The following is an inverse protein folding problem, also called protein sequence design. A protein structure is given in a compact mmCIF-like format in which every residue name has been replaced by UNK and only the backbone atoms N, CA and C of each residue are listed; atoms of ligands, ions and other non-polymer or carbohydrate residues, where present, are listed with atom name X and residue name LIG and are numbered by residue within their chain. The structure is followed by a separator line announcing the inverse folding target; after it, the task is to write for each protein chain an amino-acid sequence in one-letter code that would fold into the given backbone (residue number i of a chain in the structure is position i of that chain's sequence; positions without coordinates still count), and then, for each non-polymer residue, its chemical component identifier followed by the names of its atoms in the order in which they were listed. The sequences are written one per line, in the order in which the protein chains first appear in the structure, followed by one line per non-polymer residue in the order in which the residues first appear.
data_IF_894643111922
#
_entry.id   IF_894643111922
#
_cell.length_a   1.000
_cell.length_b   1.000
_cell.length_c   1.000
_cell.angle_alpha   90.00
_cell.angle_beta   90.00
_cell.angle_gamma   90.00
#
_symmetry.space_group_name_H-M   'P 1'
#
loop_
_entity.id
_entity.type
_entity.pdbx_description
1 polymer ?
#
# COMPACT_ATOMS: atom_id res chain seq x y z
N UNK A 1 -20.16 28.31 10.67
CA UNK A 1 -21.10 28.20 10.00
C UNK A 1 -21.55 28.86 8.36
N UNK A 2 -21.13 29.68 8.31
CA UNK A 2 -21.55 30.95 7.25
C UNK A 2 -20.35 30.98 6.07
N UNK A 3 -19.06 30.35 6.44
CA UNK A 3 -18.19 30.47 4.80
C UNK A 3 -18.00 29.01 4.10
N UNK A 4 -18.90 27.76 4.93
CA UNK A 4 -19.35 26.61 4.18
C UNK A 4 -20.30 26.81 3.34
N UNK A 5 -20.84 27.46 3.62
CA UNK A 5 -22.74 27.85 2.87
C UNK A 5 -22.49 28.84 1.94
N UNK A 6 -21.39 29.70 1.33
CA UNK A 6 -21.22 30.22 0.43
C UNK A 6 -20.31 29.98 -0.42
N UNK A 7 -19.90 28.84 -0.58
CA UNK A 7 -19.18 27.57 -1.60
C UNK A 7 -20.29 26.82 -2.25
N UNK A 8 -21.71 26.87 -1.22
CA UNK A 8 -22.14 25.45 -1.91
C UNK A 8 -23.23 25.88 -3.16
N UNK A 9 -23.70 27.15 -3.34
CA UNK A 9 -23.92 27.51 -4.40
C UNK A 9 -22.99 27.52 -6.08
N UNK A 10 -22.17 26.79 -5.85
CA UNK A 10 -21.29 25.99 -7.10
C UNK A 10 -21.67 24.55 -6.85
N UNK A 11 -22.13 23.79 -6.09
CA UNK A 11 -22.45 22.56 -5.85
C UNK A 11 -23.91 22.05 -5.89
N UNK A 12 -24.60 21.36 -7.09
CA UNK A 12 -26.12 21.18 -7.47
C UNK A 12 -26.46 20.41 -6.15
N UNK A 13 -25.75 19.55 -5.33
CA UNK A 13 -26.38 18.79 -4.23
C UNK A 13 -25.25 18.63 -2.49
N UNK A 14 -26.11 18.18 -1.52
CA UNK A 14 -24.70 17.89 -0.90
C UNK A 14 -23.68 16.44 -1.06
N UNK A 15 -24.21 16.09 -1.76
CA UNK A 15 -23.45 14.83 -1.93
C UNK A 15 -21.92 15.02 -2.94
N UNK A 16 -22.17 15.64 -3.63
CA UNK A 16 -20.97 16.49 -4.29
C UNK A 16 -19.73 17.38 -3.63
N UNK A 17 -20.82 18.07 -2.76
CA UNK A 17 -19.75 18.68 -1.74
C UNK A 17 -18.80 17.44 -1.22
N UNK A 18 -19.53 16.19 -0.76
CA UNK A 18 -18.70 15.20 0.03
C UNK A 18 -17.85 14.53 -0.43
N UNK A 19 -18.06 13.99 -2.28
CA UNK A 19 -17.36 13.36 -2.41
C UNK A 19 -16.00 14.18 -3.10
N UNK A 20 -16.37 15.70 -3.12
CA UNK A 20 -15.19 16.45 -3.85
C UNK A 20 -14.52 17.03 -2.24
N UNK A 21 -14.59 16.43 -1.06
CA UNK A 21 -14.22 16.95 -0.15
C UNK A 21 -13.05 15.70 0.40
N UNK A 22 -13.74 14.75 -0.16
CA UNK A 22 -12.94 13.72 -0.03
C UNK A 22 -12.33 13.25 -1.56
N UNK A 23 -12.38 13.56 -2.67
CA UNK A 23 -12.29 12.90 -3.85
C UNK A 23 -11.50 13.94 -4.56
N UNK A 24 -11.68 15.25 -4.37
CA UNK A 24 -11.51 16.14 -5.30
C UNK A 24 -10.21 16.28 -6.29
N UNK A 25 -9.25 15.78 -6.12
CA UNK A 25 -7.74 15.80 -6.27
C UNK A 25 -7.33 14.03 -6.88
N UNK A 26 -8.32 13.29 -7.33
CA UNK A 26 -8.35 11.79 -7.02
C UNK A 26 -7.91 11.48 -8.57
N UNK A 27 -7.12 10.43 -9.20
CA UNK A 27 -6.76 10.20 -10.45
C UNK A 27 -7.04 8.66 -10.25
N UNK A 28 -7.23 8.17 -9.37
CA UNK A 28 -7.89 6.41 -9.03
C UNK A 28 -9.01 6.30 -9.76
N UNK A 29 -9.25 4.75 -9.37
CA UNK A 29 -10.82 4.33 -9.84
C UNK A 29 -11.83 4.57 -8.13
N UNK A 30 -12.74 5.06 -8.15
CA UNK A 30 -13.87 5.12 -6.64
C UNK A 30 -14.71 3.96 -7.11
N UNK A 31 -14.94 3.31 -6.13
CA UNK A 31 -16.47 2.33 -6.23
C UNK A 31 -17.70 3.14 -5.45
N UNK A 32 -18.78 3.40 -6.37
CA UNK A 32 -19.82 3.07 -5.99
C UNK A 32 -20.42 1.71 -5.69
N UNK A 33 -21.51 1.75 -4.28
CA UNK A 33 -22.34 0.16 -4.16
C UNK A 33 -23.40 0.59 -3.94
N UNK A 34 -24.02 -0.42 -3.52
CA UNK A 34 -25.43 -0.81 -3.51
C UNK A 34 -25.96 -1.77 -2.62
N UNK A 35 -26.40 -1.53 -1.79
CA UNK A 35 -26.94 -2.80 -0.91
C UNK A 35 -28.43 -2.94 -0.52
N UNK A 36 -28.93 -3.56 -1.22
CA UNK A 36 -30.82 -3.63 -1.68
C UNK A 36 -30.87 -5.24 -1.18
N UNK A 37 -31.93 -5.51 -0.35
CA UNK A 37 -32.59 -6.67 -0.05
C UNK A 37 -31.06 -7.95 0.20
N UNK A 38 -30.26 -7.58 0.81
CA UNK A 38 -28.98 -8.43 1.20
C UNK A 38 -27.81 -8.32 -0.14
N UNK A 39 -28.23 -7.62 -1.29
CA UNK A 39 -27.56 -8.08 -2.56
C UNK A 39 -26.57 -6.35 -2.34
N UNK A 40 -24.94 -7.02 -2.63
CA UNK A 40 -24.43 -6.32 -2.82
C UNK A 40 -23.98 -6.38 -4.67
N UNK A 41 -23.75 -4.66 -4.87
CA UNK A 41 -23.60 -4.60 -6.26
C UNK A 41 -22.46 -3.08 -5.88
N UNK A 42 -21.70 -3.41 -7.01
CA UNK A 42 -20.72 -2.24 -6.82
C UNK A 42 -20.22 -1.99 -8.50
N UNK A 43 -19.99 -0.38 -8.43
CA UNK A 43 -19.44 0.23 -9.54
C UNK A 43 -18.45 1.08 -9.80
N UNK A 44 -17.11 1.06 -10.54
CA UNK A 44 -16.12 1.89 -10.83
C UNK A 44 -16.37 3.00 -11.62
N UNK A 45 -15.95 4.53 -10.95
CA UNK A 45 -15.83 5.38 -11.70
C UNK A 45 -14.77 6.27 -11.54
N UNK A 46 -14.99 7.03 -12.44
CA UNK A 46 -13.73 8.64 -12.08
C UNK A 46 -14.35 9.35 -11.67
N UNK A 47 -13.89 10.26 -11.20
CA UNK A 47 -14.41 11.47 -10.22
C UNK A 47 -15.46 12.35 -11.19
N UNK A 48 -15.07 12.58 -12.13
CA UNK A 48 -15.59 13.56 -13.10
C UNK A 48 -17.23 12.61 -13.77
N UNK A 49 -17.07 11.57 -13.79
CA UNK A 49 -18.33 10.60 -13.73
C UNK A 49 -19.11 10.48 -12.80
N UNK A 50 -18.68 9.95 -11.45
CA UNK A 50 -18.99 10.44 -10.19
C UNK A 50 -19.84 11.40 -9.84
N UNK A 51 -19.92 12.45 -10.16
CA UNK A 51 -20.03 13.99 -10.10
C UNK A 51 -21.44 14.20 -10.95
N UNK A 52 -21.24 13.28 -11.74
CA UNK A 52 -23.01 13.56 -12.90
C UNK A 52 -23.86 12.37 -12.36
N UNK A 53 -23.82 11.37 -11.21
CA UNK A 53 -24.30 10.48 -10.48
C UNK A 53 -25.50 10.92 -9.31
N UNK A 54 -26.55 10.99 -9.31
CA UNK A 54 -27.47 10.86 -8.02
C UNK A 54 -27.85 10.20 -7.31
N UNK A 55 -27.56 10.74 -5.86
CA UNK A 55 -27.04 9.49 -4.53
C UNK A 55 -28.09 9.67 -4.04
N UNK A 56 -29.52 10.39 -4.23
CA UNK A 56 -30.46 10.97 -3.15
C UNK A 56 -31.43 9.72 -2.84
N UNK A 57 -30.81 8.74 -3.80
CA UNK A 57 -31.36 7.13 -3.58
C UNK A 57 -31.12 6.26 -2.06
N UNK A 58 -32.11 5.36 -1.81
CA UNK A 58 -31.45 4.45 -0.89
C UNK A 58 -30.40 3.82 -0.78
N UNK A 59 -29.54 3.58 0.19
CA UNK A 59 -28.29 2.51 0.07
C UNK A 59 -27.52 2.61 -0.61
N UNK A 60 -27.20 4.05 -1.26
CA UNK A 60 -25.90 4.48 -1.73
C UNK A 60 -24.78 4.37 -1.32
N UNK A 61 -23.65 4.11 -1.51
CA UNK A 61 -22.04 4.18 -0.82
C UNK A 61 -21.26 4.41 -1.59
N UNK A 62 -20.23 4.79 -1.26
CA UNK A 62 -18.92 5.40 -2.01
C UNK A 62 -17.64 4.60 -0.96
N UNK A 63 -16.25 4.24 -1.79
CA UNK A 63 -15.14 3.79 -1.22
C UNK A 63 -14.56 5.76 -0.88
N UNK A 64 -13.70 5.57 0.09
CA UNK A 64 -13.26 6.78 1.05
C UNK A 64 -11.71 6.72 -0.16
N UNK A 65 -11.33 5.46 -0.38
CA UNK A 65 -9.81 5.79 -0.69
C UNK A 65 -9.98 5.55 -2.70
N UNK A 66 -9.10 5.04 -2.93
CA UNK A 66 -9.08 4.89 -4.54
C UNK A 66 -8.43 4.08 -5.00
N UNK A 67 -8.88 2.99 -6.15
CA UNK A 67 -8.15 1.81 -6.48
C UNK A 67 -7.31 2.13 -8.06
N UNK A 68 -6.79 1.00 -8.54
CA UNK A 68 -5.85 1.15 -9.63
C UNK A 68 -6.39 0.99 -10.73
N UNK A 69 -7.20 -0.09 -10.96
CA UNK A 69 -8.06 -0.89 -11.63
C UNK A 69 -9.31 -0.79 -11.20
N UNK A 70 -10.39 -1.13 -11.55
CA UNK A 70 -11.94 -1.23 -11.71
C UNK A 70 -12.01 -2.66 -10.71
N UNK A 71 -11.69 -2.93 -9.87
CA UNK A 71 -11.83 -3.73 -8.23
C UNK A 71 -11.70 -3.15 -6.47
N UNK A 72 -12.36 -3.58 -5.89
CA UNK A 72 -12.01 -3.05 -4.61
C UNK A 72 -11.70 -4.13 -4.10
N UNK A 73 -10.37 -3.73 -4.22
CA UNK A 73 -9.56 -5.45 -3.16
C UNK A 73 -8.29 -4.51 -2.84
N UNK A 74 -7.64 -4.82 -1.32
CA UNK A 74 -6.78 -4.38 -0.90
C UNK A 74 -4.89 -3.82 -1.70
N UNK A 75 -4.76 -5.06 -2.43
CA UNK A 75 -3.54 -5.22 -3.37
C UNK A 75 -3.95 -4.06 -4.47
N UNK A 76 -5.06 -3.17 -4.66
CA UNK A 76 -5.40 -2.93 -5.92
C UNK A 76 -4.96 -0.87 -5.01
N UNK A 77 -5.46 -1.23 -3.97
CA UNK A 77 -5.27 0.30 -3.50
C UNK A 77 -4.10 1.45 -4.19
N UNK A 78 -5.22 2.83 -4.55
CA UNK A 78 -4.07 3.04 -5.57
C UNK A 78 -3.59 4.65 -4.09
N UNK A 79 -4.13 5.37 -3.84
CA UNK A 79 -4.55 6.25 -2.62
C UNK A 79 -5.08 5.79 -1.49
N UNK A 80 -4.60 6.43 -0.20
CA UNK A 80 -5.18 6.29 0.87
C UNK A 80 -5.67 7.30 1.69
N UNK A 81 -6.78 7.76 1.81
CA UNK A 81 -6.95 9.45 1.95
C UNK A 81 -7.70 9.91 3.14
N UNK A 82 -8.03 8.86 3.66
CA UNK A 82 -8.97 9.02 5.03
C UNK A 82 -8.68 7.89 6.37
N UNK A 83 -8.64 8.20 7.13
CA UNK A 83 -8.63 7.17 8.55
C UNK A 83 -10.61 7.50 8.87
N UNK A 84 -11.11 6.54 9.43
CA UNK A 84 -12.69 6.34 9.06
C UNK A 84 -12.49 5.72 10.64
N UNK A 85 -14.22 5.86 11.23
CA UNK A 85 -14.62 5.26 12.32
C UNK A 85 -16.57 5.04 11.91
N UNK A 86 -16.35 3.58 11.87
CA UNK A 86 -18.10 3.80 12.01
C UNK A 86 -18.70 3.38 13.09
N UNK A 87 -19.43 4.38 13.87
CA UNK A 87 -19.99 4.25 15.40
C UNK A 87 -21.39 3.37 15.29
N UNK A 88 -21.65 2.94 15.77
CA UNK A 88 -23.09 2.09 15.54
C UNK A 88 -24.01 2.41 17.05
N UNK A 89 -24.00 3.42 16.93
CA UNK A 89 -24.78 4.42 18.21
C UNK A 89 -26.10 3.59 18.67
N UNK A 90 -26.55 2.61 18.05
CA UNK A 90 -27.67 1.90 18.70
C UNK A 90 -27.28 1.11 19.37
N UNK A 91 -26.42 0.25 19.46
CA UNK A 91 -25.43 -0.77 20.14
C UNK A 91 -25.17 0.22 21.72
N UNK A 92 -25.66 1.14 21.78
CA UNK A 92 -24.33 1.90 22.60
C UNK A 92 -26.01 2.13 24.10
N UNK A 93 -25.70 2.60 25.08
CA UNK A 93 -26.83 3.53 26.30
C UNK A 93 -26.49 4.84 25.75
N UNK A 94 -25.90 5.24 25.22
CA UNK A 94 -25.60 6.58 25.31
C UNK A 94 -27.01 7.06 24.07
N UNK A 95 -27.42 8.53 23.78
CA UNK A 95 -27.83 9.27 22.53
C UNK A 95 -26.41 9.80 21.43
N UNK A 96 -26.76 9.67 20.22
CA UNK A 96 -25.88 10.71 19.52
C UNK A 96 -25.42 11.64 20.14
N UNK A 97 -26.33 12.46 20.64
CA UNK A 97 -25.69 13.96 21.06
C UNK A 97 -24.58 13.81 22.60
N UNK A 98 -24.99 12.73 22.97
CA UNK A 98 -24.34 12.33 24.29
C UNK A 98 -23.15 11.70 23.89
N UNK A 99 -22.82 11.27 23.01
CA UNK A 99 -21.35 10.72 22.69
C UNK A 99 -20.91 12.32 21.34
N UNK A 100 -21.19 12.50 21.03
CA UNK A 100 -20.27 13.37 20.73
C UNK A 100 -19.68 15.15 21.63
N UNK A 101 -20.80 15.14 22.41
CA UNK A 101 -20.64 15.72 23.59
C UNK A 101 -19.44 15.24 24.55
N UNK A 102 -19.41 13.53 24.85
CA UNK A 102 -18.44 13.36 25.39
C UNK A 102 -17.12 13.48 24.48
N UNK A 103 -16.89 12.93 23.48
CA UNK A 103 -15.84 12.92 22.27
C UNK A 103 -15.64 14.71 21.94
N UNK A 104 -16.25 15.42 22.17
CA UNK A 104 -15.58 16.98 21.77
C UNK A 104 -14.87 16.92 23.47
N UNK A 105 -15.54 16.87 24.41
CA UNK A 105 -14.88 17.44 25.78
C UNK A 105 -13.72 16.69 25.89
N UNK A 106 -13.41 15.09 26.06
CA UNK A 106 -12.44 14.44 26.31
C UNK A 106 -11.73 13.77 25.77
N UNK A 107 -12.02 13.62 24.22
CA UNK A 107 -11.25 12.82 23.16
C UNK A 107 -10.41 13.46 21.96
N UNK A 108 -11.62 14.32 21.41
CA UNK A 108 -11.01 15.13 19.90
C UNK A 108 -9.44 15.88 20.44
N UNK A 109 -8.44 16.25 19.94
CA UNK A 109 -7.60 16.95 19.95
C UNK A 109 -7.05 16.54 21.26
N UNK A 110 -7.14 15.60 22.16
CA UNK A 110 -6.60 14.78 23.67
C UNK A 110 -6.24 13.51 23.44
N UNK A 111 -7.03 12.91 22.89
CA UNK A 111 -6.60 11.40 22.80
C UNK A 111 -6.80 10.85 21.24
N UNK A 112 -7.10 11.13 20.32
CA UNK A 112 -7.60 11.16 19.16
C UNK A 112 -7.80 12.54 18.27
N UNK A 113 -7.20 12.56 16.93
CA UNK A 113 -7.29 14.18 16.54
C UNK A 113 -8.52 14.40 16.32
N UNK A 114 -8.96 15.75 15.93
CA UNK A 114 -10.48 15.87 15.58
C UNK A 114 -10.83 15.82 14.06
N UNK A 115 -11.76 15.02 13.68
CA UNK A 115 -12.50 14.57 12.68
C UNK A 115 -12.40 15.89 11.77
N UNK A 116 -11.85 15.50 10.43
CA UNK A 116 -12.99 16.63 9.50
C UNK A 116 -14.07 16.72 8.95
N UNK A 117 -15.26 15.21 9.17
CA UNK A 117 -16.46 15.16 8.62
C UNK A 117 -16.90 14.33 9.49
N UNK A 118 -17.88 14.65 10.30
CA UNK A 118 -18.99 14.15 11.30
C UNK A 118 -20.24 14.16 10.88
N UNK A 119 -20.73 12.63 10.84
CA UNK A 119 -21.60 12.39 9.69
C UNK A 119 -22.95 11.66 11.04
N UNK A 120 -24.15 11.71 10.23
CA UNK A 120 -25.22 10.92 10.78
C UNK A 120 -25.62 10.48 9.67
N UNK A 121 -25.18 8.73 9.89
CA UNK A 121 -25.45 7.67 8.72
C UNK A 121 -27.01 7.09 9.40
N UNK A 122 -27.89 7.97 9.94
CA UNK A 122 -28.90 7.43 10.25
C UNK A 122 -29.18 6.70 11.80
N UNK A 123 -28.63 5.63 12.31
CA UNK A 123 -28.57 4.56 12.97
C UNK A 123 -27.25 5.12 14.03
N UNK A 124 -26.46 5.46 13.25
CA UNK A 124 -25.06 5.55 13.67
C UNK A 124 -24.19 6.72 13.24
N UNK A 125 -23.12 6.84 13.70
CA UNK A 125 -22.04 8.39 12.97
C UNK A 125 -20.81 7.42 12.85
N UNK A 126 -20.66 8.68 11.68
CA UNK A 126 -19.41 8.09 10.88
C UNK A 126 -18.39 9.20 11.32
N UNK A 127 -17.07 9.18 11.80
CA UNK A 127 -16.04 9.99 11.65
C UNK A 127 -14.91 9.84 10.84
N UNK A 128 -14.76 11.23 10.36
CA UNK A 128 -13.79 10.64 8.90
C UNK A 128 -12.70 12.03 8.88
N UNK A 129 -11.45 11.41 9.41
CA UNK A 129 -10.13 12.11 8.97
C UNK A 129 -9.77 11.93 7.65
N UNK A 130 -9.56 13.55 7.09
CA UNK A 130 -8.97 13.43 5.82
C UNK A 130 -7.70 13.47 5.98
N UNK A 131 -7.19 12.97 4.90
CA UNK A 131 -5.32 12.99 5.15
C UNK A 131 -4.52 12.99 3.90
N UNK A 132 -3.13 13.72 3.89
CA UNK A 132 -2.43 13.84 2.96
C UNK A 132 -2.75 12.60 2.00
N UNK A 133 -2.63 12.39 1.05
CA UNK A 133 -2.80 11.29 0.12
C UNK A 133 -1.45 10.36 0.19
N UNK A 134 -1.77 9.37 0.51
CA UNK A 134 -0.12 8.27 0.70
C UNK A 134 -0.56 6.79 -0.20
N UNK A 135 0.52 6.37 -0.35
CA UNK A 135 0.35 5.07 -1.05
C UNK A 135 -0.24 3.63 -0.46
N UNK A 136 -0.48 2.76 -1.10
CA UNK A 136 -1.17 1.53 -0.57
C UNK A 136 0.07 1.15 0.57
N UNK A 137 1.60 1.49 0.39
CA UNK A 137 2.55 1.00 1.19
C UNK A 137 2.38 1.37 2.64
N UNK A 138 1.90 2.23 2.57
CA UNK A 138 1.59 2.93 4.23
C UNK A 138 0.19 2.81 4.89
N UNK A 139 0.14 1.32 4.27
CA UNK A 139 -1.59 0.77 5.06
C UNK A 139 -0.94 -0.01 6.80
N UNK A 140 0.13 -0.48 6.59
CA UNK A 140 0.49 -0.95 8.09
C UNK A 140 0.51 0.52 8.63
N UNK A 141 0.78 1.25 8.95
CA UNK A 141 0.85 2.12 9.29
C UNK A 141 -0.55 2.93 10.05
N UNK A 142 -1.74 3.02 8.25
CA UNK A 142 -2.95 3.65 8.96
C UNK A 142 -3.94 2.30 9.67
N UNK A 143 -2.90 0.90 9.58
CA UNK A 143 -4.19 0.01 9.91
C UNK A 143 -3.62 0.19 11.71
N UNK A 144 -2.97 0.48 12.12
CA UNK A 144 -2.28 0.75 13.41
C UNK A 144 -3.27 1.41 13.87
N UNK A 145 -3.34 3.11 12.89
CA UNK A 145 -3.97 4.22 13.86
C UNK A 145 -5.56 3.85 13.85
N UNK A 146 -6.13 3.14 12.94
CA UNK A 146 -7.61 2.77 12.65
C UNK A 146 -7.23 2.06 14.09
N UNK A 147 -7.04 0.61 14.09
CA UNK A 147 -6.78 -0.04 15.27
C UNK A 147 -6.96 0.71 16.82
N UNK A 148 -5.90 2.06 16.67
CA UNK A 148 -5.65 2.59 17.95
C UNK A 148 -6.84 3.95 18.53
N UNK A 149 -7.44 4.40 17.11
CA UNK A 149 -8.81 4.86 17.54
C UNK A 149 -10.08 4.20 17.41
N UNK A 150 -9.99 3.03 17.26
CA UNK A 150 -11.04 2.06 17.63
C UNK A 150 -11.42 1.35 18.91
N UNK A 151 -9.85 1.50 19.39
CA UNK A 151 -9.50 1.02 21.16
C UNK A 151 -10.16 2.28 22.11
N UNK A 152 -9.65 3.65 21.53
CA UNK A 152 -10.56 5.00 22.16
C UNK A 152 -11.72 4.73 21.98
N UNK A 153 -12.54 4.32 21.12
CA UNK A 153 -13.98 4.75 20.59
C UNK A 153 -14.57 3.83 21.04
N UNK A 154 -14.23 2.37 21.25
CA UNK A 154 -14.90 0.84 21.29
C UNK A 154 -16.11 1.29 22.49
N UNK A 155 -16.29 1.81 23.47
CA UNK A 155 -17.10 2.47 23.94
C UNK A 155 -18.56 3.06 23.65
N UNK A 156 -18.09 4.33 22.77
CA UNK A 156 -18.87 4.51 21.59
C UNK A 156 -19.64 4.03 20.76
N UNK A 157 -19.64 2.53 20.61
CA UNK A 157 -19.75 1.81 19.63
C UNK A 157 -19.34 1.83 18.37
N UNK A 158 -17.88 1.62 18.38
CA UNK A 158 -16.62 1.71 17.21
C UNK A 158 -17.52 0.19 16.57
N UNK A 159 -17.38 0.41 15.82
CA UNK A 159 -17.51 -1.21 14.59
C UNK A 159 -15.89 -1.60 14.04
N UNK A 160 -16.04 -2.94 14.85
CA UNK A 160 -14.65 -3.36 14.20
C UNK A 160 -14.34 -4.05 13.19
N UNK A 161 -15.57 -4.43 12.45
CA UNK A 161 -15.83 -5.15 11.15
C UNK A 161 -15.78 -3.52 10.21
N UNK A 162 -15.48 -2.36 10.34
CA UNK A 162 -15.42 -1.24 9.98
C UNK A 162 -14.01 -0.89 9.42
N UNK A 163 -12.93 -1.69 9.95
CA UNK A 163 -11.69 -0.89 10.01
C UNK A 163 -10.91 -1.84 8.76
N UNK A 164 -11.09 -1.85 7.54
CA UNK A 164 -11.06 -1.99 6.12
C UNK A 164 -11.06 -0.93 5.26
N UNK A 165 -10.07 -0.64 4.59
CA UNK A 165 -9.46 0.37 3.80
C UNK A 165 -10.20 0.37 2.32
N UNK A 166 -10.75 -0.55 2.32
CA UNK A 166 -11.45 -1.31 1.15
C UNK A 166 -13.01 -1.00 1.28
N UNK A 167 -13.24 -0.01 2.61
CA UNK A 167 -14.89 -0.08 3.15
C UNK A 167 -15.15 1.08 2.41
N UNK A 168 -17.09 0.91 1.97
CA UNK A 168 -17.64 1.36 1.19
C UNK A 168 -18.65 2.15 2.39
N UNK A 169 -19.09 3.25 2.69
CA UNK A 169 -20.26 4.28 3.44
C UNK A 169 -20.89 4.85 2.72
N UNK A 170 -21.68 4.72 3.54
CA UNK A 170 -22.81 5.77 2.91
C UNK A 170 -22.97 7.37 2.88
N UNK A 171 -23.34 7.61 1.27
CA UNK A 171 -22.83 9.00 0.44
C UNK A 171 -24.02 10.18 1.46
N UNK A 172 -23.39 11.33 2.03
CA UNK A 172 -24.36 12.42 1.90
C UNK A 172 -25.24 12.23 1.02
N UNK A 173 -26.47 12.71 1.93
CA UNK A 173 -27.73 13.06 1.07
C UNK A 173 -28.58 11.61 0.59
N UNK A 174 -27.85 10.68 0.37
CA UNK A 174 -28.62 8.78 0.62
C UNK A 174 -29.52 8.63 1.84
N UNK A 175 -30.61 7.76 1.46
CA UNK A 175 -31.55 7.47 2.38
C UNK A 175 -31.15 6.54 3.49
N UNK A 176 -31.19 6.41 4.35
CA UNK A 176 -30.84 4.49 4.93
C UNK A 176 -32.16 3.96 5.36
N UNK A 177 -32.04 3.03 4.30
CA UNK A 177 -33.04 2.63 4.48
C UNK A 177 -34.10 1.89 5.86
N UNK A 178 -33.08 1.53 6.52
CA UNK A 178 -32.86 0.75 7.99
C UNK A 178 -33.64 1.82 8.86
N UNK A 179 -33.51 2.81 9.14
CA UNK A 179 -33.88 4.47 9.75
C UNK A 179 -35.00 5.21 9.13
N UNK A 180 -35.09 4.87 7.67
CA UNK A 180 -35.70 5.89 6.91
C UNK A 180 -35.39 7.29 7.08
N UNK A 181 -34.23 7.52 7.43
CA UNK A 181 -33.61 9.06 7.66
C UNK A 181 -32.96 9.49 6.38
N UNK A 182 -32.14 10.44 5.71
CA UNK A 182 -31.21 11.21 5.19
C UNK A 182 -29.62 10.89 5.89
N UNK A 183 -28.98 10.58 4.89
CA UNK A 183 -27.72 10.54 5.49
C UNK A 183 -27.12 12.26 5.70
N UNK A 184 -26.66 12.54 7.00
CA UNK A 184 -26.28 14.31 6.43
C UNK A 184 -25.38 14.67 7.58
N UNK A 185 -24.63 15.69 6.99
CA UNK A 185 -23.18 16.33 8.03
C UNK A 185 -23.57 16.98 9.10
N UNK A 186 -23.00 16.90 10.48
CA UNK A 186 -23.21 17.48 11.57
C UNK A 186 -22.48 18.35 11.76
N UNK A 187 -21.20 18.31 11.52
CA UNK A 187 -19.95 18.83 12.00
C UNK A 187 -18.59 18.63 10.83
N UNK A 188 -18.01 20.04 10.43
CA UNK A 188 -16.62 19.82 9.04
C UNK A 188 -15.83 20.23 9.88
N UNK A 189 -14.43 20.09 9.48
CA UNK A 189 -13.26 20.86 10.23
C UNK A 189 -12.50 20.88 8.80
N UNK A 190 -11.99 21.74 8.52
CA UNK A 190 -10.78 22.34 7.18
C UNK A 190 -9.79 21.53 7.04
N UNK A 191 -8.99 21.49 8.60
CA UNK A 191 -7.78 20.80 8.98
C UNK A 191 -7.66 19.42 8.20
N UNK A 192 -6.15 19.20 7.28
CA UNK A 192 -6.24 18.10 6.63
C UNK A 192 -5.31 17.54 7.29
N UNK A 193 -5.07 15.94 7.81
CA UNK A 193 -4.08 15.24 8.22
C UNK A 193 -2.84 14.66 7.69
N UNK A 194 -1.54 14.93 8.77
CA UNK A 194 -0.82 13.81 7.95
C UNK A 194 -0.68 12.68 8.97
N UNK A 195 -1.09 11.40 7.89
CA UNK A 195 -0.63 9.88 8.66
C UNK A 195 0.47 9.86 9.76
N UNK A 196 1.76 10.54 9.17
CA UNK A 196 2.88 10.60 10.60
C UNK A 196 2.83 11.80 11.42
N UNK A 197 2.05 12.66 10.86
CA UNK A 197 1.72 13.86 12.41
C UNK A 197 0.98 12.68 13.50
N UNK A 198 -0.23 12.09 12.69
CA UNK A 198 -1.19 11.60 13.93
C UNK A 198 -0.51 10.17 14.50
N UNK A 199 0.26 9.42 13.73
CA UNK A 199 1.45 8.53 14.57
C UNK A 199 2.38 9.18 15.96
N UNK A 200 2.79 10.44 15.36
CA UNK A 200 3.57 10.95 16.47
C UNK A 200 3.18 11.84 17.81
N UNK A 201 1.50 12.37 17.70
CA UNK A 201 1.24 12.80 18.23
C UNK A 201 0.14 11.61 19.38
N UNK A 202 -0.17 10.46 18.87
CA UNK A 202 -1.07 9.99 19.62
C UNK A 202 -1.41 8.90 19.50
N UNK A 203 -0.42 7.78 18.62
CA UNK A 203 0.10 6.49 19.22
C UNK A 203 1.15 6.39 20.13
N UNK A 204 1.31 5.52 21.02
CA UNK A 204 1.77 5.05 22.20
C UNK A 204 3.26 5.06 21.61
N UNK A 205 4.39 5.38 22.25
CA UNK A 205 6.11 4.85 21.60
C UNK A 205 6.33 3.96 21.82
N UNK A 206 6.68 3.03 20.64
CA UNK A 206 6.38 1.73 20.80
C UNK A 206 7.93 1.48 21.34
N UNK A 207 8.57 0.84 22.53
CA UNK A 207 8.97 0.66 23.96
C UNK A 207 10.41 0.21 23.37
N UNK A 208 11.48 0.80 23.23
CA UNK A 208 12.35 0.44 22.98
C UNK A 208 12.87 -0.64 23.65
N UNK A 209 13.18 -1.99 23.20
CA UNK A 209 13.83 -3.20 24.10
C UNK A 209 14.89 -2.38 25.02
N UNK A 210 15.02 -2.25 26.01
CA UNK A 210 15.93 -1.81 26.71
C UNK A 210 17.49 -2.95 26.50
N UNK A 211 18.62 -2.57 25.64
CA UNK A 211 19.46 -3.40 25.49
C UNK A 211 19.83 -4.04 26.82
N UNK A 212 19.50 -5.15 26.90
CA UNK A 212 20.37 -5.84 28.29
C UNK A 212 21.97 -6.00 27.92
N UNK A 213 22.58 -5.46 29.52
CA UNK A 213 23.97 -5.39 29.10
C UNK A 213 24.50 -6.59 28.47
N UNK A 214 25.53 -6.15 27.36
CA UNK A 214 25.75 -6.84 26.77
C UNK A 214 27.39 -7.47 27.67
N UNK A 215 27.77 -8.66 27.79
CA UNK A 215 28.80 -8.93 28.26
C UNK A 215 29.68 -9.66 27.44
N UNK A 216 29.97 -8.95 25.87
CA UNK A 216 30.51 -9.63 25.33
C UNK A 216 31.39 -8.21 24.05
N UNK A 217 32.19 -7.72 23.65
CA UNK A 217 32.17 -7.50 22.70
C UNK A 217 32.17 -7.80 21.09
N UNK A 218 30.81 -7.24 20.33
CA UNK A 218 30.19 -7.23 19.25
C UNK A 218 31.06 -6.99 17.87
N UNK A 219 31.61 -7.95 17.24
CA UNK A 219 32.09 -7.63 16.03
C UNK A 219 31.49 -6.41 15.65
N UNK A 220 32.45 -4.90 15.24
CA UNK A 220 31.50 -3.92 14.55
C UNK A 220 30.40 -4.28 12.90
N UNK A 221 29.34 -4.94 13.03
CA UNK A 221 28.61 -4.96 11.89
C UNK A 221 28.27 -3.28 12.12
N UNK A 222 27.10 -3.46 10.89
CA UNK A 222 26.73 -2.06 10.58
C UNK A 222 25.71 -1.76 11.54
N UNK A 223 25.40 -1.12 12.02
CA UNK A 223 23.22 -0.72 13.11
C UNK A 223 22.67 -0.92 12.17
N UNK A 224 22.22 -2.08 12.99
CA UNK A 224 20.36 -2.80 11.96
C UNK A 224 19.99 -1.45 12.34
N UNK A 225 19.07 -1.07 11.23
CA UNK A 225 17.80 -0.28 11.59
C UNK A 225 16.97 -0.90 12.46
N UNK A 226 16.46 0.27 13.20
CA UNK A 226 14.92 -0.23 14.12
C UNK A 226 14.15 -0.71 12.87
N UNK A 227 13.59 -2.01 13.38
CA UNK A 227 13.08 -2.41 12.19
C UNK A 227 11.88 -2.32 12.94
N UNK A 228 10.54 -1.97 12.41
CA UNK A 228 9.66 -1.66 13.58
C UNK A 228 8.74 -2.75 13.29
N UNK A 229 7.67 -2.39 14.47
CA UNK A 229 6.70 -3.43 14.71
C UNK A 229 5.81 -3.92 13.71
N UNK A 230 5.84 -2.90 12.27
CA UNK A 230 4.95 -3.08 11.53
C UNK A 230 5.53 -4.43 10.32
N UNK A 231 6.51 -4.88 10.91
CA UNK A 231 6.74 -6.28 9.95
C UNK A 231 5.85 -7.91 9.94
N UNK A 232 4.96 -7.84 10.34
CA UNK A 232 4.49 -8.92 10.10
C UNK A 232 3.11 -8.36 9.42
N UNK A 233 2.88 -7.28 9.70
CA UNK A 233 1.09 -7.02 8.63
C UNK A 233 2.02 -6.22 6.96
N UNK A 234 3.09 -5.85 7.50
CA UNK A 234 3.95 -5.53 5.68
C UNK A 234 4.48 -6.58 5.33
N UNK A 235 4.73 -7.64 5.99
CA UNK A 235 4.87 -8.80 5.28
C UNK A 235 3.99 -9.64 4.54
N UNK A 236 2.66 -9.39 5.28
CA UNK A 236 1.55 -10.37 4.81
C UNK A 236 0.99 -9.47 3.61
N UNK A 237 0.79 -8.04 3.29
CA UNK A 237 0.35 -7.30 2.62
C UNK A 237 1.31 -7.70 1.19
N UNK A 238 2.88 -7.39 1.72
CA UNK A 238 3.94 -7.90 0.40
C UNK A 238 3.55 -9.42 -0.23
N UNK A 239 3.23 -10.00 0.61
CA UNK A 239 3.18 -11.43 0.15
C UNK A 239 1.29 -11.64 -0.86
N UNK A 240 0.58 -10.90 0.23
CA UNK A 240 -0.64 -10.54 -1.31
C UNK A 240 -0.74 -10.10 -2.12
N UNK A 241 0.45 -9.38 -2.18
CA UNK A 241 0.88 -8.17 -3.57
C UNK A 241 1.14 -9.21 -4.46
N UNK A 242 2.63 -10.08 -3.85
CA UNK A 242 3.01 -11.03 -4.49
C UNK A 242 2.01 -12.06 -5.21
N UNK A 243 1.29 -12.30 -4.19
CA UNK A 243 0.27 -13.62 -5.30
C UNK A 243 -0.50 -13.17 -6.36
N UNK A 244 -1.04 -11.87 -5.89
CA UNK A 244 -1.70 -11.27 -7.38
C UNK A 244 -0.92 -11.29 -8.57
N UNK A 245 0.56 -10.29 -8.51
CA UNK A 245 1.23 -9.89 -9.44
C UNK A 245 1.39 -11.70 -10.06
N UNK A 246 1.74 -12.65 -9.18
CA UNK A 246 2.49 -14.05 -9.65
C UNK A 246 0.37 -14.41 -10.49
N UNK A 247 -0.70 -13.58 -10.15
CA UNK A 247 -1.55 -14.31 -11.19
C UNK A 247 -1.90 -13.42 -12.67
N UNK A 248 -1.61 -12.05 -12.53
CA UNK A 248 -1.40 -11.55 -13.21
C UNK A 248 -0.36 -11.74 -14.12
N UNK A 249 0.54 -12.16 -13.86
CA UNK A 249 2.13 -12.31 -14.74
C UNK A 249 1.62 -13.36 -15.73
N UNK A 250 0.53 -14.62 -15.63
CA UNK A 250 0.52 -15.49 -15.87
C UNK A 250 -1.30 -15.57 -16.55
N UNK A 251 -1.30 -14.21 -16.54
CA UNK A 251 -2.71 -13.45 -17.06
C UNK A 251 -3.85 -14.11 -16.56
N UNK A 252 -3.98 -14.69 -15.18
CA UNK A 252 -4.72 -15.48 -14.39
C UNK A 252 -4.83 -16.71 -14.87
N UNK A 253 -4.20 -17.58 -15.67
CA UNK A 253 -4.03 -18.75 -16.20
C UNK A 253 -3.28 -19.55 -15.01
N UNK A 254 -3.81 -20.06 -14.14
CA UNK A 254 -2.84 -21.00 -13.05
C UNK A 254 -3.56 -22.03 -12.85
N UNK A 255 -4.06 -22.81 -14.08
CA UNK A 255 -4.46 -24.25 -13.66
C UNK A 255 -3.42 -25.24 -13.07
N UNK A 256 -3.83 -25.62 -11.79
CA UNK A 256 -2.88 -26.77 -10.67
C UNK A 256 -2.47 -25.84 -9.68
N UNK A 257 -2.36 -24.35 -9.81
CA UNK A 257 -1.94 -23.93 -8.56
C UNK A 257 -3.02 -22.97 -7.76
N UNK A 258 -4.29 -23.28 -8.38
CA UNK A 258 -5.48 -22.55 -7.96
C UNK A 258 -5.57 -22.60 -6.47
N UNK A 259 -5.93 -23.57 -5.91
CA UNK A 259 -6.38 -24.16 -4.18
C UNK A 259 -4.97 -23.61 -3.36
N UNK A 260 -3.85 -23.74 -4.21
CA UNK A 260 -2.61 -23.01 -2.64
C UNK A 260 -2.71 -21.58 -3.25
N UNK A 261 -2.93 -21.05 -4.45
CA UNK A 261 -3.06 -19.42 -4.49
C UNK A 261 -3.97 -19.36 -3.55
N UNK A 262 -5.03 -19.29 -3.60
CA UNK A 262 -6.04 -19.33 -2.83
C UNK A 262 -6.47 -18.96 -1.40
N UNK A 263 -5.57 -20.33 -1.17
CA UNK A 263 -5.36 -20.79 0.41
C UNK A 263 -4.42 -19.58 1.14
N UNK A 264 -3.38 -19.36 0.59
CA UNK A 264 -2.36 -18.36 1.11
C UNK A 264 -2.51 -17.43 1.01
N UNK A 265 -3.69 -17.15 0.00
CA UNK A 265 -4.09 -15.24 -0.19
C UNK A 265 -4.83 -15.23 0.66
N UNK A 266 -6.09 -16.24 0.96
CA UNK A 266 -6.87 -16.20 2.57
C UNK A 266 -6.36 -16.09 4.04
N UNK A 267 -5.01 -17.32 3.95
CA UNK A 267 -4.03 -17.04 5.19
C UNK A 267 -3.85 -16.02 5.55
N UNK A 268 -3.17 -15.16 4.44
CA UNK A 268 -2.43 -13.71 4.57
C UNK A 268 -3.41 -12.72 4.83
N UNK A 269 -4.72 -12.30 4.71
CA UNK A 269 -5.72 -11.82 4.40
C UNK A 269 -6.47 -11.77 5.78
N UNK A 270 -6.75 -13.03 6.63
CA UNK A 270 -7.18 -13.37 7.89
C UNK A 270 -6.40 -12.70 8.66
N UNK A 271 -4.79 -12.46 8.60
CA UNK A 271 -3.74 -12.01 9.64
C UNK A 271 -3.90 -10.51 9.42
N UNK A 272 -4.44 -10.08 8.14
CA UNK A 272 -4.13 -8.71 7.76
C UNK A 272 -5.58 -7.99 8.48
N UNK A 273 -6.80 -8.36 7.92
CA UNK A 273 -7.66 -7.54 8.21
C UNK A 273 -8.46 -8.56 10.07
N UNK A 274 -7.46 -8.89 10.45
CA UNK A 274 -8.53 -10.02 11.21
C UNK A 274 -10.37 -10.13 11.10
N UNK A 275 -10.40 -10.82 10.04
CA UNK A 275 -12.03 -10.45 9.67
C UNK A 275 -12.13 -11.54 8.50
N UNK A 276 -12.43 -12.60 8.75
CA UNK A 276 -12.89 -13.93 8.16
C UNK A 276 -13.55 -13.82 7.53
N UNK A 277 -14.53 -13.20 7.50
CA UNK A 277 -15.66 -13.16 5.91
C UNK A 277 -15.16 -12.29 4.85
N UNK A 278 -14.80 -11.44 5.53
CA UNK A 278 -14.05 -10.17 4.68
C UNK A 278 -12.84 -10.88 3.54
N UNK A 279 -11.63 -11.56 4.30
CA UNK A 279 -10.96 -12.90 3.97
C UNK A 279 -11.81 -13.57 2.59
N UNK A 280 -12.76 -14.04 3.05
CA UNK A 280 -13.16 -15.48 2.40
C UNK A 280 -13.99 -14.64 1.02
N UNK A 281 -14.56 -13.24 1.09
CA UNK A 281 -15.45 -12.71 -0.27
C UNK A 281 -14.24 -12.39 -1.03
N UNK A 282 -13.23 -11.59 -0.78
CA UNK A 282 -11.84 -11.24 -1.05
C UNK A 282 -11.39 -12.04 -2.44
N UNK A 283 -11.48 -13.41 -1.61
CA UNK A 283 -10.53 -15.06 -1.89
C UNK A 283 -11.46 -15.24 -3.31
N UNK A 284 -12.77 -15.33 -2.86
CA UNK A 284 -13.83 -15.48 -4.11
C UNK A 284 -13.72 -14.55 -5.03
N UNK A 285 -13.64 -13.51 -5.15
CA UNK A 285 -13.54 -12.19 -6.09
C UNK A 285 -12.21 -12.52 -6.82
N UNK A 286 -11.11 -13.25 -6.12
CA UNK A 286 -9.56 -13.60 -6.79
C UNK A 286 -9.89 -14.44 -7.67
N UNK A 287 -10.91 -15.61 -6.88
CA UNK A 287 -11.49 -16.89 -7.78
C UNK A 287 -11.77 -16.72 -8.88
N UNK A 288 -12.79 -16.18 -9.02
CA UNK A 288 -13.58 -15.47 -10.16
C UNK A 288 -12.47 -14.41 -11.30
N UNK A 289 -11.59 -14.47 -10.80
CA UNK A 289 -10.39 -13.50 -12.13
C UNK A 289 -10.10 -14.44 -12.92
N UNK A 290 -10.21 -15.93 -12.29
CA UNK A 290 -9.07 -16.81 -13.09
C UNK A 290 -9.84 -17.18 -14.20
N UNK A 291 -9.06 -17.63 -15.31
CA UNK A 291 -9.58 -18.15 -17.08
C UNK A 291 -10.27 -19.34 -16.15
N UNK A 292 -10.19 -20.31 -15.48
CA UNK A 292 -10.98 -21.50 -15.39
C UNK A 292 -11.00 -21.68 -13.47
N UNK A 293 -12.13 -20.55 -12.84
CA UNK A 293 -12.28 -20.12 -11.62
C UNK A 293 -12.85 -21.44 -11.19
N UNK A 294 -12.40 -21.92 -9.52
CA UNK A 294 -13.06 -22.89 -9.01
C UNK A 294 -14.41 -23.17 -8.97
N UNK A 295 -15.42 -24.20 -8.80
CA UNK A 295 -16.48 -23.82 -8.16
C UNK A 295 -16.23 -23.07 -7.11
N UNK A 296 -17.75 -22.12 -6.43
CA UNK A 296 -17.63 -21.31 -5.30
C UNK A 296 -17.47 -22.45 -3.62
N UNK A 297 -18.06 -23.73 -4.14
CA UNK A 297 -17.91 -24.38 -3.27
C UNK A 297 -16.87 -25.54 -2.78
N UNK A 298 -16.12 -25.68 -3.98
CA UNK A 298 -14.74 -26.00 -3.97
C UNK A 298 -14.10 -25.24 -3.33
N UNK A 299 -13.66 -23.51 -4.11
CA UNK A 299 -12.70 -22.64 -3.48
C UNK A 299 -12.89 -22.47 -2.14
N UNK A 300 -14.26 -22.49 -1.36
CA UNK A 300 -14.45 -22.56 0.25
C UNK A 300 -13.90 -23.28 0.92
N UNK A 301 -14.12 -24.46 0.29
CA UNK A 301 -13.93 -25.92 1.15
C UNK A 301 -11.75 -25.86 1.28
N UNK A 302 -11.67 -25.71 -0.41
CA UNK A 302 -10.12 -25.67 -0.83
C UNK A 302 -9.28 -25.10 0.82
N UNK A 303 -10.21 -23.45 1.02
CA UNK A 303 -9.70 -22.72 1.76
C UNK A 303 -9.99 -22.37 3.19
N UNK A 304 -10.64 -23.75 3.47
CA UNK A 304 -11.21 -23.51 5.14
C UNK A 304 -10.00 -23.39 5.89
N UNK A 305 -9.12 -24.16 5.70
CA UNK A 305 -7.87 -24.93 6.65
C UNK A 305 -7.40 -23.33 6.73
N UNK A 306 -6.86 -22.18 5.89
CA UNK A 306 -6.50 -20.74 6.45
C UNK A 306 -6.84 -20.44 7.32
N UNK A 307 -8.41 -20.22 7.59
CA UNK A 307 -9.73 -19.66 8.53
C UNK A 307 -9.12 -20.77 10.01
N UNK A 308 -9.35 -22.11 9.97
CA UNK A 308 -8.97 -23.16 11.41
C UNK A 308 -7.74 -22.79 11.81
N UNK A 309 -6.72 -22.49 10.69
CA UNK A 309 -5.10 -22.11 11.25
C UNK A 309 -5.10 -20.85 11.89
N UNK A 310 -5.51 -19.88 11.52
CA UNK A 310 -6.17 -18.44 11.94
C UNK A 310 -6.56 -18.42 13.76
N UNK A 311 -7.85 -18.76 13.61
CA UNK A 311 -8.75 -19.27 14.83
C UNK A 311 -7.57 -20.25 16.14
N UNK A 312 -7.03 -21.52 15.67
CA UNK A 312 -6.33 -22.10 16.66
C UNK A 312 -4.67 -20.70 17.17
N UNK A 313 -4.63 -19.42 16.68
CA UNK A 313 -3.49 -18.73 17.11
C UNK A 313 -2.42 -19.54 17.04
N UNK A 314 -2.38 -20.42 16.21
CA UNK A 314 -1.12 -21.27 15.85
C UNK A 314 0.05 -20.35 15.14
N UNK A 315 0.97 -19.74 15.24
CA UNK A 315 1.51 -18.33 14.10
C UNK A 315 2.63 -19.39 13.69
N UNK A 316 2.52 -20.93 13.66
CA UNK A 316 3.79 -21.37 13.14
C UNK A 316 3.52 -21.85 11.44
N UNK A 317 2.69 -21.44 10.89
CA UNK A 317 2.06 -21.95 9.97
C UNK A 317 3.12 -20.74 8.86
N UNK A 318 4.36 -20.28 9.14
CA UNK A 318 5.33 -19.71 8.31
C UNK A 318 5.68 -20.65 7.05
N UNK A 319 5.54 -20.08 6.05
CA UNK A 319 5.74 -20.31 4.49
C UNK A 319 7.31 -19.93 4.33
N UNK A 320 8.51 -20.22 4.34
CA UNK A 320 9.62 -19.80 3.71
C UNK A 320 9.44 -19.66 2.36
N UNK A 321 10.58 -18.74 1.85
CA UNK A 321 10.20 -18.09 0.78
C UNK A 321 10.41 -19.08 -0.24
N UNK A 322 11.28 -19.49 -0.02
CA UNK A 322 11.64 -21.26 -0.56
C UNK A 322 10.64 -21.90 -0.80
N UNK A 323 9.97 -22.55 0.09
CA UNK A 323 8.96 -23.46 -0.16
C UNK A 323 7.42 -22.46 -0.82
N UNK A 324 7.30 -21.47 -0.65
CA UNK A 324 6.44 -20.58 -2.09
C UNK A 324 6.76 -21.13 -3.51
N UNK A 325 8.23 -20.54 -3.45
CA UNK A 325 8.85 -20.46 -5.12
C UNK A 325 8.37 -22.27 -5.61
N UNK A 326 8.63 -23.14 -5.16
CA UNK A 326 8.95 -24.70 -5.22
C UNK A 326 7.15 -25.37 -5.30
N UNK A 327 6.27 -24.58 -4.22
CA UNK A 327 4.88 -24.55 -4.31
C UNK A 327 4.67 -23.95 -6.07
N UNK A 328 4.24 -23.07 -5.90
CA UNK A 328 3.90 -22.10 -6.54
C UNK A 328 4.43 -22.24 -7.89
N UNK A 329 5.52 -22.67 -8.45
CA UNK A 329 6.86 -23.09 -9.65
C UNK A 329 7.00 -21.56 -10.03
N UNK A 330 7.65 -20.67 -8.67
CA UNK A 330 7.93 -19.25 -9.31
C UNK A 330 9.09 -18.93 -10.10
N UNK A 331 8.92 -18.72 -11.35
CA UNK A 331 10.25 -19.26 -11.90
C UNK A 331 11.32 -17.35 -11.69
N UNK A 332 12.14 -17.59 -12.09
CA UNK A 332 13.53 -16.27 -11.83
C UNK A 332 13.22 -15.43 -12.66
N UNK A 333 11.97 -14.62 -13.69
CA UNK A 333 11.97 -13.68 -14.70
C UNK A 333 10.39 -13.55 -13.49
N UNK A 334 9.41 -14.32 -13.17
CA UNK A 334 8.70 -13.68 -12.39
C UNK A 334 9.31 -13.21 -10.81
N UNK A 335 9.92 -13.92 -10.50
CA UNK A 335 10.64 -13.23 -8.78
C UNK A 335 11.38 -11.91 -9.21
N UNK A 336 11.85 -11.51 -10.28
CA UNK A 336 11.70 -9.77 -10.32
C UNK A 336 10.93 -9.11 -10.56
N UNK A 337 9.32 -9.44 -10.46
CA UNK A 337 8.13 -8.41 -10.51
C UNK A 337 7.93 -8.88 -9.00
N UNK A 338 8.62 -9.77 -8.15
CA UNK A 338 7.68 -9.81 -7.02
C UNK A 338 8.10 -8.93 -6.15
N UNK A 339 7.85 -8.29 -4.40
CA UNK A 339 8.45 -7.83 -3.44
C UNK A 339 9.01 -8.54 -2.73
N UNK A 340 8.68 -9.66 -2.05
CA UNK A 340 8.55 -10.96 -0.79
C UNK A 340 8.83 -12.35 -1.38
N UNK A 341 8.22 -12.84 -2.24
CA UNK A 341 8.20 -13.90 -2.25
C UNK A 341 9.41 -14.52 -3.50
N UNK A 342 10.69 -13.81 -3.25
CA UNK A 342 12.13 -14.09 -4.01
C UNK A 342 13.02 -14.99 -3.17
N UNK A 343 14.06 -15.81 -4.13
CA UNK A 343 15.24 -16.47 -3.68
C UNK A 343 16.05 -15.65 -3.10
N UNK A 344 17.26 -16.44 -2.44
CA UNK A 344 18.22 -15.56 -1.79
C UNK A 344 19.20 -14.99 -3.00
N UNK A 345 19.10 -15.46 -4.18
CA UNK A 345 20.26 -15.22 -5.34
C UNK A 345 19.25 -13.62 -5.94
N UNK A 346 17.89 -13.62 -5.74
CA UNK A 346 17.38 -12.36 -6.60
C UNK A 346 17.60 -11.36 -5.49
N UNK A 347 17.54 -11.63 -4.10
CA UNK A 347 17.77 -10.84 -2.94
C UNK A 347 19.29 -10.15 -3.09
N UNK A 348 20.33 -10.83 -3.46
CA UNK A 348 21.90 -10.60 -3.55
C UNK A 348 21.78 -9.90 -5.03
N UNK A 349 21.22 -10.39 -6.22
CA UNK A 349 21.47 -9.72 -7.10
C UNK A 349 20.59 -8.26 -6.94
N UNK A 350 19.19 -7.83 -6.83
CA UNK A 350 19.33 -6.48 -6.25
C UNK A 350 20.03 -5.70 -5.50
N UNK A 351 20.48 -6.30 -4.29
CA UNK A 351 21.35 -5.78 -3.71
C UNK A 351 22.38 -5.33 -3.79
N UNK A 352 22.76 -5.96 -5.21
CA UNK A 352 23.90 -6.02 -5.75
C UNK A 352 24.01 -4.45 -6.88
N UNK A 353 22.90 -4.49 -7.56
CA UNK A 353 22.39 -3.26 -8.62
C UNK A 353 22.29 -1.76 -7.50
N UNK A 354 21.63 -2.51 -6.07
CA UNK A 354 21.55 -1.06 -5.44
C UNK A 354 23.35 -0.48 -5.00
N UNK A 355 23.33 -1.35 -4.75
CA UNK A 355 25.26 -0.69 -4.22
C UNK A 355 26.00 -0.29 -5.35
N UNK A 356 25.68 -1.05 -6.57
CA UNK A 356 26.26 -0.63 -8.02
C UNK A 356 25.52 1.40 -8.23
N UNK A 357 24.50 1.36 -8.05
CA UNK A 357 23.48 2.71 -8.24
C UNK A 357 24.43 3.81 -7.36
N UNK A 358 23.89 3.37 -6.12
CA UNK A 358 24.40 4.50 -4.77
C UNK A 358 25.89 4.09 -4.85
N UNK A 359 27.03 3.55 -5.36
CA UNK A 359 28.54 3.73 -5.31
C UNK A 359 28.34 5.33 -6.85
N UNK A 360 27.38 4.86 -7.69
CA UNK A 360 27.45 5.34 -8.71
C UNK A 360 27.58 7.11 -8.55
N UNK A 361 26.17 7.20 -7.85
CA UNK A 361 25.37 8.23 -7.50
C UNK A 361 26.37 8.91 -6.81
N UNK A 362 27.21 8.43 -5.60
CA UNK A 362 28.25 8.69 -4.53
C UNK A 362 29.14 9.66 -5.54
N UNK A 363 29.70 8.67 -6.43
CA UNK A 363 31.10 9.62 -7.38
C UNK A 363 30.14 10.29 -8.34
N UNK A 364 29.28 10.70 -8.63
CA UNK A 364 29.07 11.79 -9.02
C UNK A 364 28.93 13.16 -8.23
N UNK A 365 28.18 13.07 -7.21
CA UNK A 365 28.17 13.98 -6.21
C UNK A 365 29.49 14.64 -5.64
N UNK A 366 30.11 13.65 -5.72
CA UNK A 366 31.91 13.93 -5.68
C UNK A 366 32.97 14.54 -7.09
N UNK A 367 31.51 14.68 -8.22
CA UNK A 367 32.74 15.56 -9.01
C UNK A 367 33.78 13.93 -9.86
N UNK A 368 33.35 13.14 -9.34
CA UNK A 368 34.18 12.07 -10.00
C UNK A 368 34.43 10.88 -10.95
N UNK A 369 34.77 10.26 -11.95
CA UNK A 369 33.78 9.39 -12.53
C UNK A 369 34.27 7.90 -12.22
N UNK A 370 33.34 7.04 -12.66
CA UNK A 370 33.87 5.54 -12.40
C UNK A 370 34.99 5.30 -13.04
N UNK A 371 35.54 3.91 -12.50
CA UNK A 371 37.20 3.58 -13.20
C UNK A 371 36.71 2.86 -14.95
N UNK A 372 35.24 3.23 -15.08
CA UNK A 372 35.06 2.38 -16.80
C UNK A 372 34.83 4.03 -17.38
N UNK A 373 34.50 4.95 -16.57
CA UNK A 373 34.69 6.37 -17.33
C UNK A 373 35.73 6.50 -17.83
N UNK A 374 36.62 6.81 -16.68
CA UNK A 374 38.10 7.22 -16.69
C UNK A 374 38.92 6.08 -17.93
N UNK A 375 38.46 5.08 -18.18
CA UNK A 375 39.03 3.97 -18.98
C UNK A 375 38.43 4.50 -20.44
N UNK A 376 37.25 4.96 -20.70
CA UNK A 376 36.38 4.71 -21.92
C UNK A 376 37.14 6.35 -22.06
N UNK A 377 37.50 7.43 -21.45
CA UNK A 377 38.02 8.79 -21.44
C UNK A 377 39.49 8.35 -22.05
N UNK A 378 40.35 7.89 -21.38
CA UNK A 378 41.56 7.34 -21.47
C UNK A 378 41.82 7.10 -23.08
N UNK A 379 41.03 5.89 -23.42
CA UNK A 379 40.60 5.26 -24.88
C UNK A 379 40.45 6.22 -25.60
N UNK A 380 39.66 6.78 -25.73
CA UNK A 380 39.04 7.72 -26.44
C UNK A 380 40.35 9.14 -27.05
N UNK A 381 41.18 9.35 -25.67
CA UNK A 381 42.21 10.57 -25.98
C UNK A 381 43.29 9.55 -26.77
N UNK A 382 43.88 8.46 -26.61
CA UNK A 382 44.58 7.35 -27.09
C UNK A 382 44.23 7.55 -28.72
N UNK A 383 42.55 7.21 -28.46
CA UNK A 383 42.19 7.15 -30.61
C UNK A 383 42.55 8.93 -31.06
N UNK A 384 42.46 9.57 -30.47
CA UNK A 384 42.44 11.15 -30.91
C UNK A 384 43.98 11.04 -31.47
N UNK A 385 44.86 10.92 -30.90
CA UNK A 385 46.34 10.97 -30.55
C UNK A 385 46.78 10.33 -31.72
N UNK A 386 46.17 8.83 -32.14
CA UNK A 386 47.03 7.84 -33.02
C UNK A 386 46.37 8.55 -34.47
N UNK A 387 44.94 9.04 -34.05
CA UNK A 387 44.43 10.08 -35.59
C UNK A 387 45.64 10.88 -35.80
N UNK A 388 45.79 11.45 -34.89
CA UNK A 388 46.83 12.97 -35.15
C UNK A 388 48.19 12.40 -35.61
N UNK A 389 48.36 10.79 -36.16
CA UNK A 389 49.53 10.44 -36.41
C UNK A 389 50.76 10.32 -35.47
N UNK A 390 50.96 10.31 -34.03
CA UNK A 390 51.39 9.86 -32.92
C UNK A 390 51.56 8.88 -32.86
N UNK A 391 53.38 8.62 -32.31
CA UNK A 391 53.54 7.03 -32.05
C UNK A 391 53.24 6.90 -31.11
N UNK A 392 53.30 5.62 -30.84
CA UNK A 392 52.97 4.73 -29.51
C UNK A 392 53.69 4.95 -28.33
N UNK A 393 55.28 5.57 -28.14
CA UNK A 393 55.99 5.97 -27.31
C UNK A 393 55.64 7.30 -26.74
N UNK A 394 54.92 8.17 -27.76
CA UNK A 394 54.64 9.34 -27.24
C UNK A 394 53.17 9.45 -26.79
N UNK A 395 52.35 9.03 -27.43
CA UNK A 395 50.67 9.04 -26.70
C UNK A 395 51.58 8.19 -25.26
N UNK A 396 51.79 7.44 -25.06
CA UNK A 396 52.08 6.99 -23.40
C UNK A 396 52.83 8.12 -22.87
N UNK A 397 53.78 8.59 -23.19
CA UNK A 397 54.46 9.95 -21.78
C UNK A 397 53.70 10.94 -22.27
N UNK A 398 52.34 11.23 -22.99
CA UNK A 398 52.02 12.08 -22.96
C UNK A 398 50.85 12.08 -22.02
N UNK A 399 50.09 10.92 -22.24
CA UNK A 399 48.86 10.36 -21.07
C UNK A 399 49.42 9.33 -20.00
N UNK A 400 50.79 9.68 -19.27
CA UNK A 400 51.53 9.23 -18.44
C UNK A 400 51.12 7.40 -18.37
N UNK A 401 51.31 6.51 -19.25
CA UNK A 401 50.95 5.28 -19.18
C UNK A 401 52.71 4.36 -19.11
N UNK A 402 52.94 3.91 -17.90
CA UNK A 402 53.92 3.73 -17.89
C UNK A 402 54.18 2.14 -18.27
N UNK A 403 53.38 1.39 -18.92
CA UNK A 403 53.13 -0.12 -18.88
C UNK A 403 53.07 -0.24 -20.07
N UNK A 404 53.96 -0.51 -21.19
CA UNK A 404 53.36 -0.69 -23.10
C UNK A 404 52.51 -2.12 -22.82
N UNK A 405 52.45 -2.86 -22.07
CA UNK A 405 51.44 -4.34 -21.99
C UNK A 405 50.00 -3.19 -21.49
N UNK A 406 49.71 -2.55 -21.09
CA UNK A 406 48.78 -1.96 -20.35
C UNK A 406 48.41 -1.14 -21.40
N UNK A 407 48.86 -0.06 -22.29
CA UNK A 407 48.65 0.27 -23.22
C UNK A 407 48.51 -0.68 -24.88
N UNK A 408 49.19 -1.99 -24.93
CA UNK A 408 48.35 -2.50 -25.73
C UNK A 408 46.98 -3.47 -25.66
N UNK A 409 46.62 -3.28 -24.53
CA UNK A 409 45.43 -3.73 -24.44
C UNK A 409 44.22 -2.52 -24.35
N UNK A 410 44.24 -1.50 -24.22
CA UNK A 410 43.96 -0.42 -25.09
C UNK A 410 43.51 -0.15 -26.13
N UNK A 411 45.23 -0.44 -27.27
CA UNK A 411 45.05 -0.52 -28.42
C UNK A 411 44.29 -1.91 -29.66
N UNK A 412 44.24 -3.08 -28.28
CA UNK A 412 43.43 -4.05 -28.89
C UNK A 412 42.15 -3.69 -28.76
N UNK A 413 42.15 -3.40 -27.36
CA UNK A 413 40.51 -3.27 -27.24
C UNK A 413 39.89 -2.10 -28.71
N UNK A 414 40.59 -1.22 -28.80
CA UNK A 414 40.02 -0.23 -29.66
C UNK A 414 39.92 -0.27 -31.08
N UNK A 415 40.76 -1.70 -31.70
CA UNK A 415 41.04 -2.10 -32.72
C UNK A 415 39.72 -2.99 -32.52
N UNK A 416 39.37 -3.93 -31.84
CA UNK A 416 38.12 -5.04 -31.64
C UNK A 416 37.08 -4.60 -31.92
N UNK A 417 36.58 -3.35 -31.37
CA UNK A 417 35.36 -2.54 -31.68
C UNK A 417 35.35 -1.38 -32.10
N UNK A 418 36.50 -2.07 -33.59
CA UNK A 418 36.32 -0.86 -34.75
C UNK A 418 36.57 0.62 -34.64
N UNK A 419 37.03 0.90 -32.97
CA UNK A 419 37.03 2.48 -33.20
C UNK A 419 38.60 2.69 -33.46
N UNK A 420 39.71 1.72 -33.95
CA UNK A 420 40.73 1.95 -34.30
C UNK A 420 41.34 1.45 -35.77
N UNK A 421 41.71 1.75 -36.70
CA UNK A 421 42.36 0.88 -37.54
C UNK A 421 43.80 0.28 -37.59
#
# INVERSE_FOLDING_TARGET
MGQVLRKVEEYKDESQIYINAIHGKSKGWITKAEINEGVFKQWHYKLNQLLDIDFTQENIYISLNTFYKTYRRIENLKEIKCIHMDLDTYKTKYTKTQILMNLDENYFGKTIPIPNLIIDSGRGLYLIWLIDPVPYMALPLWKAIEEYIYKELKEFGADRMALDPTRVLRVLGSINSKSNTMVKILETNEYVHKLREIQEEYLPEIPKKEKGKATAPKKRGRPKKVVYVFNERSLYLARITDLVKLCELRSYDIEGEREMILFLYRYYLNYFFEDEQKALNDTLELNMMFVKPLPIKEATRATESAEKVYKSNNKDYKYKNETLIELLQITEEEQKHMVTIISKDEVKRRNNEYNKSKYKMKLKEEGKMTKKEQLNVLRQKIKVLREEGLKNKDIMQILNINSSTTFERHITYLKKNGLLK
#
